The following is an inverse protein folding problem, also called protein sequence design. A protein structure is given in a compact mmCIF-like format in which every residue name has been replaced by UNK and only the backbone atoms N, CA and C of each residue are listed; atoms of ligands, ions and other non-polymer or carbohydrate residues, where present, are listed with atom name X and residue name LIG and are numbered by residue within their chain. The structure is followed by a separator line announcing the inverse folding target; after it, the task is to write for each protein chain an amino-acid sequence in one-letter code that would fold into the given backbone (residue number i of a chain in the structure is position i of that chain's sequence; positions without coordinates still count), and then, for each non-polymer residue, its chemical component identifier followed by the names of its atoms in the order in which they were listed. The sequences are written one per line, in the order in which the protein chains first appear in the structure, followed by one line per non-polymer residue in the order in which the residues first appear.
data_IF_061633084361
#
_entry.id   IF_061633084361
#
_cell.length_a   1.000
_cell.length_b   1.000
_cell.length_c   1.000
_cell.angle_alpha   90.00
_cell.angle_beta   90.00
_cell.angle_gamma   90.00
#
_symmetry.space_group_name_H-M   'P 1'
#
loop_
_entity.id
_entity.type
_entity.pdbx_description
1 polymer ?
#
# COMPACT_ATOMS: atom_id res chain seq x y z
N UNK A 1 37.13 7.48 13.62
CA UNK A 1 36.69 6.78 12.69
C UNK A 1 35.69 5.97 13.56
N UNK A 2 33.90 6.28 13.77
CA UNK A 2 32.97 5.86 14.57
C UNK A 2 32.09 4.79 14.07
N UNK A 3 31.83 3.96 15.13
CA UNK A 3 31.13 2.48 14.77
C UNK A 3 30.05 2.97 15.27
N UNK A 4 28.64 2.81 14.57
CA UNK A 4 27.45 2.53 15.34
C UNK A 4 27.06 0.94 15.11
N UNK A 5 26.69 0.20 16.24
CA UNK A 5 26.28 -1.23 15.82
C UNK A 5 24.58 -1.20 16.80
N UNK A 6 23.87 -2.10 16.33
CA UNK A 6 22.66 -2.39 16.77
C UNK A 6 22.32 -4.22 16.38
N UNK A 7 21.65 -4.58 17.46
CA UNK A 7 21.05 -5.94 17.48
C UNK A 7 19.43 -5.64 16.64
N UNK A 8 19.41 -6.58 15.22
CA UNK A 8 18.37 -6.63 14.77
C UNK A 8 17.75 -7.54 14.72
N UNK A 9 16.59 -7.95 14.82
CA UNK A 9 15.59 -9.54 14.36
C UNK A 9 15.24 -9.32 13.50
N UNK A 10 15.49 -10.23 12.25
CA UNK A 10 15.08 -10.21 11.05
C UNK A 10 13.64 -10.63 10.83
N UNK A 11 12.92 -10.42 9.97
CA UNK A 11 11.50 -11.33 9.97
C UNK A 11 12.22 -12.95 9.70
N UNK A 12 12.78 -13.57 9.28
CA UNK A 12 13.25 -15.01 9.29
C UNK A 12 13.48 -15.62 10.92
N UNK A 13 13.38 -14.68 11.77
CA UNK A 13 12.95 -14.84 13.29
C UNK A 13 14.63 -14.65 13.80
N UNK A 14 15.37 -14.54 13.07
CA UNK A 14 16.99 -14.55 13.62
C UNK A 14 17.50 -13.26 13.52
N UNK A 15 18.41 -13.18 15.13
CA UNK A 15 18.94 -11.57 15.78
C UNK A 15 19.96 -11.57 14.99
N UNK A 16 20.17 -10.51 14.06
CA UNK A 16 21.64 -10.37 13.58
C UNK A 16 21.85 -8.98 14.00
N UNK A 17 23.63 -8.74 14.18
CA UNK A 17 24.30 -7.42 14.31
C UNK A 17 24.77 -6.39 13.15
N UNK A 18 24.30 -5.84 13.13
CA UNK A 18 24.74 -4.87 11.99
C UNK A 18 25.33 -3.56 12.13
N UNK A 19 26.08 -3.42 11.84
CA UNK A 19 26.94 -2.45 12.22
C UNK A 19 27.59 -1.00 10.94
N UNK A 20 27.57 0.10 11.18
CA UNK A 20 28.25 0.70 10.02
C UNK A 20 29.07 2.07 10.64
N UNK A 21 29.97 2.41 9.86
CA UNK A 21 31.25 3.25 10.03
C UNK A 21 31.13 4.37 9.53
N UNK A 22 31.54 5.57 9.90
CA UNK A 22 31.36 7.13 9.29
C UNK A 22 32.81 7.97 10.15
N UNK A 23 32.78 8.86 9.17
CA UNK A 23 34.02 9.72 10.43
C UNK A 23 33.37 10.96 11.36
N UNK A 24 32.21 10.79 11.29
CA UNK A 24 31.42 11.14 12.29
C UNK A 24 30.57 10.62 13.20
N UNK A 25 30.14 10.37 14.35
CA UNK A 25 29.40 9.46 15.48
C UNK A 25 28.29 9.84 14.61
N UNK A 26 27.13 11.04 14.73
CA UNK A 26 25.66 11.31 14.37
C UNK A 26 26.06 10.46 12.63
N UNK A 27 26.68 10.81 11.73
CA UNK A 27 26.75 10.31 10.66
C UNK A 27 26.39 8.83 10.11
N UNK A 28 27.09 7.95 11.36
CA UNK A 28 27.58 6.55 11.65
C UNK A 28 26.30 5.54 11.93
N UNK A 29 25.70 6.93 13.09
CA UNK A 29 23.69 6.24 13.51
C UNK A 29 23.10 6.60 12.47
N UNK A 30 23.49 7.86 11.36
CA UNK A 30 21.97 7.68 10.21
C UNK A 30 22.05 6.72 9.70
N UNK A 31 23.73 6.07 9.21
CA UNK A 31 23.70 5.51 7.80
C UNK A 31 23.13 3.73 8.51
N UNK A 32 23.16 3.69 9.81
CA UNK A 32 23.04 2.34 10.38
C UNK A 32 21.11 2.58 10.25
N UNK A 33 20.64 3.53 10.91
CA UNK A 33 19.16 3.93 10.38
C UNK A 33 18.72 3.50 9.43
N UNK A 34 19.05 4.11 8.56
CA UNK A 34 18.79 3.92 7.29
C UNK A 34 18.98 2.67 6.57
N UNK A 35 19.82 2.24 6.83
CA UNK A 35 20.35 0.47 6.48
C UNK A 35 19.22 -0.38 7.09
N UNK A 36 18.96 0.10 8.44
CA UNK A 36 17.81 -0.95 8.97
C UNK A 36 16.60 -0.72 8.16
N UNK A 37 16.06 0.11 8.35
CA UNK A 37 15.13 0.87 7.69
C UNK A 37 14.75 0.21 6.31
N UNK A 38 15.90 -0.16 5.58
CA UNK A 38 15.93 -0.76 3.76
C UNK A 38 15.66 -2.25 4.13
N UNK A 39 16.56 -2.53 5.04
CA UNK A 39 16.00 -4.21 6.01
C UNK A 39 15.12 -4.74 5.95
N UNK A 40 14.48 -3.44 7.07
CA UNK A 40 12.73 -4.07 7.44
C UNK A 40 12.07 -3.91 6.21
N UNK A 41 11.91 -2.93 4.67
CA UNK A 41 11.40 -2.45 3.68
C UNK A 41 11.61 -3.82 2.59
N UNK A 42 12.74 -4.42 2.72
CA UNK A 42 13.43 -5.54 2.03
C UNK A 42 12.87 -7.00 1.81
N UNK A 43 12.03 -7.26 3.28
CA UNK A 43 11.59 -8.65 3.43
C UNK A 43 10.50 -8.35 3.10
N UNK A 44 9.61 -7.44 2.78
CA UNK A 44 8.12 -6.94 2.42
C UNK A 44 8.27 -7.68 1.25
N UNK A 45 8.09 -8.07 0.40
CA UNK A 45 7.56 -8.84 -0.83
C UNK A 45 7.41 -7.77 -1.61
N UNK A 46 7.29 -6.52 -1.71
CA UNK A 46 6.51 -5.44 -2.12
C UNK A 46 6.94 -4.92 -2.93
N UNK A 47 6.14 -4.85 -4.11
CA UNK A 47 6.32 -4.43 -5.62
C UNK A 47 6.25 -2.73 -5.43
N UNK A 48 5.59 -2.28 -4.14
CA UNK A 48 5.88 -0.73 -3.39
C UNK A 48 5.88 -1.07 -1.51
N UNK A 49 5.99 0.17 -0.72
CA UNK A 49 6.19 0.44 0.33
C UNK A 49 4.84 1.66 1.16
N UNK A 50 4.88 1.69 1.94
CA UNK A 50 3.97 2.34 2.90
C UNK A 50 4.12 3.72 2.18
N UNK A 51 4.69 4.20 1.33
CA UNK A 51 5.83 5.60 0.95
C UNK A 51 5.30 5.59 -0.73
N UNK A 52 4.95 4.47 -1.12
CA UNK A 52 4.59 4.50 -2.57
C UNK A 52 2.94 4.80 -2.59
N UNK A 53 2.44 5.19 -3.41
CA UNK A 53 0.98 5.73 -3.74
C UNK A 53 0.27 5.15 -3.67
N UNK A 54 -1.28 4.90 -3.83
CA UNK A 54 -2.46 4.07 -3.97
C UNK A 54 -2.71 4.05 -5.41
N UNK A 55 -2.38 4.96 -6.67
CA UNK A 55 -2.10 4.99 -7.85
C UNK A 55 -1.55 3.25 -8.37
N UNK A 56 -0.23 3.47 -7.75
CA UNK A 56 0.82 2.51 -8.05
C UNK A 56 -0.02 1.12 -7.54
N UNK A 57 -0.22 1.53 -6.55
CA UNK A 57 -0.59 -0.07 -5.72
C UNK A 57 -1.80 -0.61 -6.37
N UNK A 58 -2.70 0.65 -6.71
CA UNK A 58 -3.72 -0.04 -8.23
C UNK A 58 -3.46 -0.73 -9.26
N UNK A 59 -2.52 0.30 -9.76
CA UNK A 59 -1.92 -0.45 -11.46
C UNK A 59 -1.51 -1.77 -11.30
N UNK A 60 -0.42 -1.89 -9.80
CA UNK A 60 -0.37 -3.78 -9.81
C UNK A 60 -1.00 -4.23 -9.23
N UNK A 61 -2.53 -4.12 -8.63
CA UNK A 61 -3.44 -4.74 -8.20
C UNK A 61 -4.26 -5.22 -9.65
N UNK A 62 -4.53 -4.16 -10.31
CA UNK A 62 -5.30 -4.43 -11.88
C UNK A 62 -4.45 -5.47 -12.82
N UNK A 63 -3.10 -5.36 -12.62
CA UNK A 63 -1.97 -6.29 -13.59
C UNK A 63 -2.44 -7.67 -13.02
N UNK A 64 -2.18 -7.62 -11.58
CA UNK A 64 -2.19 -9.05 -10.84
C UNK A 64 -3.36 -10.18 -11.10
N UNK A 65 -4.30 -9.01 -11.07
CA UNK A 65 -5.90 -9.48 -11.12
C UNK A 65 -6.21 -10.05 -12.31
N UNK A 66 -5.72 -9.39 -13.59
CA UNK A 66 -5.70 -9.80 -15.07
C UNK A 66 -4.77 -11.35 -15.23
N UNK A 67 -3.65 -11.48 -14.34
CA UNK A 67 -2.77 -12.04 -14.66
C UNK A 67 -3.58 -13.82 -13.70
N UNK A 68 -4.43 -13.24 -13.35
CA UNK A 68 -4.76 -14.80 -12.41
C UNK A 68 -5.59 -15.80 -13.20
N UNK A 69 -6.16 -15.06 -13.86
CA UNK A 69 -7.32 -15.82 -14.83
C UNK A 69 -7.40 -15.44 -16.29
N UNK A 70 -8.53 -15.84 -16.91
CA UNK A 70 -8.95 -15.42 -18.22
C UNK A 70 -10.28 -14.46 -17.51
N UNK A 71 -9.51 -13.45 -18.00
CA UNK A 71 -11.34 -12.23 -17.39
C UNK A 71 -11.97 -12.19 -18.61
N UNK A 72 -13.61 -11.84 -18.60
CA UNK A 72 -14.35 -11.44 -19.12
C UNK A 72 -13.60 -9.56 -19.66
N UNK A 73 -13.87 -9.56 -20.92
CA UNK A 73 -13.48 -8.13 -21.45
C UNK A 73 -14.45 -7.14 -20.99
N UNK A 74 -15.61 -7.21 -20.33
CA UNK A 74 -16.79 -5.93 -19.90
C UNK A 74 -16.05 -5.99 -18.24
N UNK A 75 -15.71 -7.27 -17.66
CA UNK A 75 -14.98 -7.08 -15.98
C UNK A 75 -13.72 -6.39 -16.37
N UNK A 76 -12.66 -6.49 -17.26
CA UNK A 76 -11.59 -5.69 -17.58
C UNK A 76 -11.87 -4.52 -17.47
N UNK A 77 -13.04 -4.18 -18.24
CA UNK A 77 -13.82 -2.64 -18.46
C UNK A 77 -13.96 -1.99 -17.16
N UNK A 78 -14.46 -2.74 -16.57
CA UNK A 78 -15.73 -2.64 -15.72
C UNK A 78 -14.21 -1.42 -13.99
N UNK A 79 -13.45 -2.98 -13.91
CA UNK A 79 -12.78 -3.06 -12.94
C UNK A 79 -11.63 -1.94 -13.21
N UNK A 80 -10.91 -1.36 -14.90
CA UNK A 80 -10.22 -0.35 -15.40
C UNK A 80 -10.72 1.07 -14.94
N UNK A 81 -11.98 1.14 -15.42
CA UNK A 81 -12.86 2.44 -15.47
C UNK A 81 -13.06 2.64 -13.47
N UNK A 82 -13.02 1.99 -13.04
CA UNK A 82 -12.70 2.31 -11.55
C UNK A 82 -11.95 2.31 -10.96
N UNK A 83 -10.59 1.73 -11.84
CA UNK A 83 -9.37 1.79 -11.14
C UNK A 83 -8.80 3.32 -11.32
N UNK A 84 -8.72 3.68 -12.54
CA UNK A 84 -9.02 5.29 -13.15
C UNK A 84 -9.27 6.12 -12.08
N UNK A 85 -11.14 5.90 -11.86
CA UNK A 85 -11.77 6.88 -10.66
C UNK A 85 -11.41 7.10 -9.42
N UNK A 86 -10.82 5.58 -9.00
CA UNK A 86 -9.90 5.86 -7.81
C UNK A 86 -8.56 7.00 -7.81
N UNK A 87 -7.42 6.48 -8.98
CA UNK A 87 -6.63 7.20 -8.86
C UNK A 87 -7.13 8.81 -8.98
N UNK A 88 -8.06 9.21 -9.61
CA UNK A 88 -8.44 10.59 -9.88
C UNK A 88 -8.89 10.88 -8.75
N UNK A 89 -8.95 10.67 -7.65
CA UNK A 89 -9.34 11.31 -6.19
C UNK A 89 -8.10 10.61 -5.16
N UNK A 90 -7.63 9.54 -5.43
CA UNK A 90 -6.74 9.27 -4.29
C UNK A 90 -5.33 8.56 -4.60
N UNK A 91 -5.23 8.81 -5.97
CA UNK A 91 -3.76 8.67 -6.72
C UNK A 91 -2.25 8.99 -6.28
N UNK A 92 -2.61 10.31 -6.00
CA UNK A 92 -1.21 10.97 -5.18
C UNK A 92 -1.28 10.86 -3.67
N UNK A 93 -1.77 10.06 -2.96
CA UNK A 93 -2.03 10.03 -1.34
C UNK A 93 -1.04 8.60 -1.13
N UNK A 94 -0.52 8.88 -0.26
CA UNK A 94 0.45 7.69 0.24
C UNK A 94 -0.47 6.24 0.42
N UNK A 95 0.00 4.98 0.29
CA UNK A 95 -0.51 4.04 1.01
C UNK A 95 -0.54 4.01 2.72
N UNK A 96 0.34 4.43 3.01
CA UNK A 96 0.40 4.33 4.62
C UNK A 96 -0.23 5.68 5.19
N UNK A 97 -0.84 6.58 4.30
CA UNK A 97 -1.50 7.63 4.73
C UNK A 97 -3.09 7.80 4.46
N UNK A 98 -3.87 6.78 3.52
CA UNK A 98 -4.72 6.46 3.28
C UNK A 98 -5.67 5.70 4.50
N UNK A 99 -6.33 6.98 4.90
CA UNK A 99 -7.12 6.70 6.21
C UNK A 99 -8.48 6.42 5.57
N UNK A 100 -9.09 5.18 6.63
CA UNK A 100 -10.72 5.19 6.55
C UNK A 100 -12.02 6.28 5.93
N UNK A 101 -11.11 7.39 6.55
CA UNK A 101 -12.17 8.28 6.84
C UNK A 101 -11.92 9.46 5.30
N UNK A 102 -10.81 9.31 4.74
CA UNK A 102 -10.99 9.58 3.71
C UNK A 102 -11.19 8.96 2.06
N UNK A 103 -11.29 7.62 2.19
CA UNK A 103 -11.65 6.93 1.83
C UNK A 103 -13.40 7.19 1.83
N UNK A 104 -13.96 6.82 3.27
CA UNK A 104 -15.58 7.16 3.30
C UNK A 104 -16.18 8.56 2.37
N UNK A 105 -14.73 9.60 2.65
CA UNK A 105 -15.27 10.73 1.71
C UNK A 105 -15.54 10.64 0.81
N UNK A 106 -14.58 10.04 -0.06
CA UNK A 106 -14.84 9.72 -1.30
C UNK A 106 -15.51 8.95 -2.24
N UNK A 107 -15.94 7.90 -1.08
CA UNK A 107 -16.99 6.95 -1.38
C UNK A 107 -18.99 7.65 -1.61
N UNK A 108 -18.43 8.60 -0.33
CA UNK A 108 -19.88 9.21 -0.46
C UNK A 108 -20.28 10.18 -1.68
N UNK A 109 -18.95 11.02 -2.18
CA UNK A 109 -18.83 11.74 -2.87
C UNK A 109 -19.28 11.21 -4.28
N UNK A 110 -18.93 9.95 -4.21
CA UNK A 110 -19.62 9.20 -5.55
C UNK A 110 -20.97 8.70 -5.43
N UNK A 111 -21.26 8.51 -4.31
CA UNK A 111 -22.55 7.92 -4.13
C UNK A 111 -23.72 9.05 -4.71
N UNK A 112 -23.28 10.03 -4.32
CA UNK A 112 -24.54 11.05 -4.20
C UNK A 112 -25.06 11.36 -6.18
N UNK A 113 -23.87 11.07 -6.80
CA UNK A 113 -23.67 10.92 -8.46
C UNK A 113 -24.71 9.28 -8.67
N UNK A 114 -23.98 8.42 -8.33
CA UNK A 114 -24.49 7.32 -8.72
C UNK A 114 -24.28 6.11 -7.69
N UNK A 115 -25.19 5.72 -6.55
CA UNK A 115 -24.61 4.57 -6.33
C UNK A 115 -24.15 2.84 -6.50
N UNK A 116 -24.35 2.93 -7.66
CA UNK A 116 -24.06 1.41 -8.06
C UNK A 116 -22.10 1.81 -8.03
N UNK A 117 -21.85 2.76 -8.92
CA UNK A 117 -20.51 3.00 -8.94
C UNK A 117 -19.81 3.05 -8.01
N UNK A 118 -20.37 3.37 -6.92
CA UNK A 118 -20.17 3.75 -5.27
C UNK A 118 -19.52 2.95 -4.76
N UNK A 119 -20.24 1.94 -4.85
CA UNK A 119 -20.73 0.15 -4.42
C UNK A 119 -18.98 -0.69 -5.38
N UNK A 120 -19.22 0.03 -6.74
CA UNK A 120 -17.95 -1.05 -7.56
C UNK A 120 -16.83 0.08 -7.06
N UNK A 121 -16.90 1.09 -6.83
CA UNK A 121 -15.63 1.69 -6.77
C UNK A 121 -14.79 0.89 -5.08
N UNK A 122 -15.55 0.80 -3.84
CA UNK A 122 -15.73 -0.07 -2.89
C UNK A 122 -14.73 -0.75 -2.98
N UNK A 123 -15.48 -1.87 -3.67
CA UNK A 123 -15.24 -3.06 -3.92
C UNK A 123 -13.68 -3.46 -4.77
N UNK A 124 -13.05 -2.51 -5.90
CA UNK A 124 -12.07 -2.48 -6.32
C UNK A 124 -10.73 -2.07 -5.32
N UNK A 125 -11.15 -0.59 -4.54
CA UNK A 125 -10.80 -0.63 -3.26
C UNK A 125 -10.15 -1.20 -2.18
N UNK A 126 -11.04 -2.66 -1.95
CA UNK A 126 -11.57 -2.89 -0.87
C UNK A 126 -10.30 -4.56 -1.43
N UNK A 127 -10.43 -4.21 -2.75
CA UNK A 127 -9.18 -5.56 -3.22
C UNK A 127 -7.92 -5.24 -3.26
N UNK A 128 -7.96 -4.09 -4.08
CA UNK A 128 -6.39 -3.19 -3.86
C UNK A 128 -5.62 -3.12 -2.42
N UNK A 129 -6.12 -2.77 -1.30
CA UNK A 129 -5.97 -2.44 -0.24
C UNK A 129 -5.78 -3.98 0.67
N UNK A 130 -6.69 -5.08 0.22
CA UNK A 130 -6.27 -6.32 0.42
C UNK A 130 -4.43 -6.95 -0.20
N UNK A 131 -4.32 -6.20 -1.42
CA UNK A 131 -3.44 -7.33 -1.95
C UNK A 131 -2.30 -6.35 -1.02
N UNK A 132 -2.22 -5.06 -0.35
CA UNK A 132 -1.34 -4.09 -0.03
C UNK A 132 -1.42 -4.59 1.44
N UNK A 133 -2.19 -5.53 2.06
CA UNK A 133 -2.31 -6.50 3.44
C UNK A 133 -1.55 -7.40 3.16
N UNK A 134 -1.53 -8.09 1.78
CA UNK A 134 -1.13 -9.39 2.10
C UNK A 134 0.38 -9.43 1.26
N UNK A 135 0.95 -7.90 1.16
CA UNK A 135 1.98 -8.14 0.79
C UNK A 135 2.82 -7.12 2.35
N UNK A 136 2.28 -7.11 3.59
CA UNK A 136 2.42 -6.77 4.80
C UNK A 136 2.51 -4.87 4.44
N UNK A 137 2.13 -4.13 3.19
CA UNK A 137 2.40 -2.70 3.41
C UNK A 137 1.63 -2.22 4.49
N UNK A 138 0.39 -2.26 4.47
CA UNK A 138 -0.65 -2.14 6.24
C UNK A 138 -0.85 -3.00 6.62
N UNK A 139 -1.12 -2.83 7.65
CA UNK A 139 -1.52 -3.84 8.78
C UNK A 139 -2.67 -4.15 8.93
N UNK A 140 -3.97 -3.03 8.28
CA UNK A 140 -4.95 -3.56 8.46
C UNK A 140 -5.80 -2.73 6.95
N UNK A 141 -6.70 -3.32 5.97
CA UNK A 141 -7.22 -2.89 5.25
C UNK A 141 -8.25 -1.63 5.49
N UNK A 142 -7.74 -0.19 5.40
CA UNK A 142 -9.04 0.60 5.68
C UNK A 142 -10.14 0.70 5.20
N UNK A 143 -10.73 0.23 4.11
CA UNK A 143 -11.96 0.20 3.48
C UNK A 143 -12.84 -0.78 4.34
N UNK A 144 -12.46 -1.77 5.12
CA UNK A 144 -13.23 -2.84 5.56
C UNK A 144 -14.15 -1.88 6.78
N UNK A 145 -13.32 -1.05 7.50
CA UNK A 145 -14.71 0.17 8.10
C UNK A 145 -15.14 1.30 7.87
N UNK A 146 -15.60 1.36 5.77
CA UNK A 146 -16.04 1.92 5.32
C UNK A 146 -17.65 1.61 5.63
N UNK A 147 -18.52 2.15 5.60
CA UNK A 147 -20.18 1.51 5.96
C UNK A 147 -20.54 1.21 4.38
N UNK A 148 -21.31 0.35 4.87
CA UNK A 148 -22.06 -0.55 3.42
C UNK A 148 -22.91 0.52 2.47
N UNK A 149 -22.31 0.29 1.27
CA UNK A 149 -23.43 1.28 0.13
C UNK A 149 -24.59 0.74 -0.27
N UNK A 150 -25.80 0.70 0.31
CA UNK A 150 -26.69 0.38 -0.27
C UNK A 150 -27.20 1.06 -1.23
N UNK A 151 -27.88 0.50 -2.34
CA UNK A 151 -28.38 1.03 -3.66
C UNK A 151 -29.56 0.41 -4.15
#
# INVERSE_FOLDING_TARGET
MYRASARYRCQDGVTRTYSRRRPKAGEARDALLDFLVIERNKTMGGQFTRESTVAEMLDYWLESWKSQKPQRAESIRTYSYNVERAKKRLGGVRIGECSTGRIEAVLQGVKKSTPETARQLRNVLRQGFNEAVRLDVVDVNPVLATRTIEV
#
